data_IF_414427022252
#
_entry.id   IF_414427022252
#
_cell.length_a   1.000
_cell.length_b   1.000
_cell.length_c   1.000
_cell.angle_alpha   90.00
_cell.angle_beta   90.00
_cell.angle_gamma   90.00
#
_symmetry.space_group_name_H-M   'P 1'
#
loop_
_entity.id
_entity.type
_entity.pdbx_description
1 polymer ?
#
# COMPACT_ATOMS: atom_id res chain seq x y z
N UNK A 1 29.18 62.51 27.38
CA UNK A 1 30.03 60.77 27.17
C UNK A 1 31.32 60.48 26.34
N UNK A 2 31.43 59.69 27.11
CA UNK A 2 32.99 59.28 26.94
C UNK A 2 32.81 58.04 26.15
N UNK A 3 34.06 57.55 25.22
CA UNK A 3 33.81 56.67 24.19
C UNK A 3 34.16 55.30 24.67
N UNK A 4 34.09 54.68 25.93
CA UNK A 4 33.61 53.61 26.35
C UNK A 4 32.02 53.90 26.71
N UNK A 5 31.59 54.70 27.44
CA UNK A 5 30.10 54.62 27.26
C UNK A 5 29.13 54.52 25.72
N UNK A 6 29.53 55.02 25.00
CA UNK A 6 29.01 54.55 23.61
C UNK A 6 29.62 53.77 23.10
N UNK A 7 30.86 52.82 23.53
CA UNK A 7 30.76 51.41 22.96
C UNK A 7 29.64 50.66 23.75
N UNK A 8 29.40 50.87 24.92
CA UNK A 8 28.52 50.22 25.98
C UNK A 8 26.91 49.95 25.26
N UNK A 9 26.68 51.19 24.87
CA UNK A 9 25.00 51.41 24.83
C UNK A 9 25.30 50.95 23.42
N UNK A 10 26.00 50.99 22.76
CA UNK A 10 25.85 50.06 21.01
C UNK A 10 26.13 49.00 21.16
N UNK A 11 27.16 48.43 21.85
CA UNK A 11 26.77 46.88 22.27
C UNK A 11 25.54 46.00 22.95
N UNK A 12 24.74 47.06 23.69
CA UNK A 12 23.92 46.62 24.79
C UNK A 12 22.39 46.39 23.06
N UNK A 13 22.64 47.86 22.03
CA UNK A 13 21.57 48.27 21.15
C UNK A 13 21.57 46.92 19.93
N UNK A 14 23.11 46.61 20.25
CA UNK A 14 23.06 45.05 19.19
C UNK A 14 23.09 43.83 19.73
N UNK A 15 22.77 43.93 20.83
CA UNK A 15 22.35 42.59 21.72
C UNK A 15 20.53 42.70 21.45
N UNK A 16 20.09 43.39 22.14
CA UNK A 16 18.78 43.83 22.08
C UNK A 16 18.18 43.41 21.00
N UNK A 17 18.80 43.73 19.29
CA UNK A 17 18.33 43.92 18.07
C UNK A 17 18.89 42.34 17.72
N UNK A 18 19.77 41.53 18.21
CA UNK A 18 20.09 40.05 18.05
C UNK A 18 19.11 39.12 18.17
N UNK A 19 18.48 39.52 19.56
CA UNK A 19 17.11 38.85 20.60
C UNK A 19 16.34 39.18 19.89
N UNK A 20 15.66 39.93 19.37
CA UNK A 20 14.46 40.74 18.51
C UNK A 20 14.61 39.72 17.25
N UNK A 21 15.63 39.98 16.64
CA UNK A 21 15.51 39.18 15.59
C UNK A 21 15.32 37.50 15.51
N UNK A 22 16.19 37.28 16.24
CA UNK A 22 15.98 35.78 16.74
C UNK A 22 14.61 35.36 17.18
N UNK A 23 13.89 36.12 18.35
CA UNK A 23 12.09 35.71 19.00
C UNK A 23 11.33 35.87 17.55
N UNK A 24 11.45 37.32 16.23
CA UNK A 24 11.13 37.30 15.54
C UNK A 24 10.67 35.68 14.52
N UNK A 25 12.16 35.70 14.01
CA UNK A 25 12.88 34.03 13.09
C UNK A 25 11.50 33.03 14.06
N UNK A 26 11.38 32.97 15.23
CA UNK A 26 11.17 32.15 15.97
C UNK A 26 9.25 31.65 15.72
N UNK A 27 9.06 32.85 15.96
CA UNK A 27 7.19 33.12 15.58
C UNK A 27 7.37 33.31 14.16
N UNK A 28 7.63 33.58 13.07
CA UNK A 28 7.69 33.81 12.19
C UNK A 28 7.65 31.61 11.54
N UNK A 29 8.52 30.98 12.29
CA UNK A 29 8.59 29.47 12.00
C UNK A 29 7.22 28.95 12.43
N UNK A 30 6.93 29.19 14.01
CA UNK A 30 6.03 28.59 14.51
C UNK A 30 4.78 29.23 13.40
N UNK A 31 4.46 30.40 12.78
CA UNK A 31 2.99 30.65 12.39
C UNK A 31 3.22 29.99 10.89
N UNK A 32 4.74 29.71 10.21
CA UNK A 32 4.32 28.94 9.34
C UNK A 32 4.18 27.27 9.24
N UNK A 33 4.73 26.88 10.81
CA UNK A 33 3.73 25.71 11.00
C UNK A 33 2.55 25.38 11.26
N UNK A 34 1.67 26.75 11.88
CA UNK A 34 0.24 26.60 12.19
C UNK A 34 -0.25 26.71 11.18
N UNK A 35 0.31 27.58 10.12
CA UNK A 35 -0.92 28.22 8.52
C UNK A 35 -0.88 26.38 7.58
N UNK A 36 0.71 25.43 7.92
CA UNK A 36 0.60 24.55 7.13
C UNK A 36 -0.25 23.45 7.90
N UNK A 37 -0.44 23.62 9.27
CA UNK A 37 -1.34 22.81 9.92
C UNK A 37 -3.01 22.94 9.46
N UNK A 38 -2.88 24.30 9.80
CA UNK A 38 -4.44 25.09 9.73
C UNK A 38 -5.15 24.35 7.71
N UNK A 39 -3.93 24.57 6.57
CA UNK A 39 -4.31 24.45 5.39
C UNK A 39 -4.24 23.19 5.56
N UNK A 40 -3.68 21.71 5.79
CA UNK A 40 -3.55 20.89 5.70
C UNK A 40 -4.93 19.86 6.52
N UNK A 41 -5.53 20.73 7.66
CA UNK A 41 -6.80 20.39 8.33
C UNK A 41 -8.16 20.96 7.42
N UNK A 42 -8.11 21.92 6.79
CA UNK A 42 -8.94 22.78 5.80
C UNK A 42 -9.32 21.42 4.13
N UNK A 43 -7.85 21.46 3.92
CA UNK A 43 -7.86 19.99 3.21
C UNK A 43 -8.87 18.61 3.13
N UNK A 44 -8.37 18.07 4.51
CA UNK A 44 -8.85 17.01 4.93
C UNK A 44 -10.09 17.06 5.21
N UNK A 45 -10.75 18.51 5.82
CA UNK A 45 -12.21 18.62 5.99
C UNK A 45 -13.14 18.64 4.30
N UNK A 46 -12.21 18.80 3.63
CA UNK A 46 -12.99 19.80 2.39
C UNK A 46 -13.06 18.00 1.68
N UNK A 47 -12.31 17.08 1.69
CA UNK A 47 -12.03 15.41 1.24
C UNK A 47 -13.30 15.15 2.39
N UNK A 48 -13.65 15.03 3.29
CA UNK A 48 -14.09 14.25 4.19
C UNK A 48 -15.93 14.45 3.92
N UNK A 49 -16.04 15.81 3.36
CA UNK A 49 -17.13 16.71 2.82
C UNK A 49 -17.87 15.89 1.64
N UNK A 50 -16.62 15.85 0.75
CA UNK A 50 -16.90 15.42 -0.57
C UNK A 50 -17.15 13.82 -0.22
N UNK A 51 -16.60 13.22 0.16
CA UNK A 51 -17.37 11.61 0.64
C UNK A 51 -18.09 11.77 1.25
N UNK A 52 -19.04 12.53 2.00
CA UNK A 52 -20.28 12.44 2.83
C UNK A 52 -21.36 12.01 1.99
N UNK A 53 -21.06 13.68 0.88
CA UNK A 53 -21.97 13.80 0.10
C UNK A 53 -22.24 12.63 -0.94
N UNK A 54 -21.40 12.17 -1.42
CA UNK A 54 -21.41 11.00 -2.07
C UNK A 54 -21.93 9.54 -2.00
N UNK A 55 -21.70 9.65 -0.88
CA UNK A 55 -22.00 8.37 0.48
C UNK A 55 -23.64 8.65 0.30
N UNK A 56 -24.47 9.76 0.99
CA UNK A 56 -25.77 10.68 0.63
C UNK A 56 -26.12 10.30 -0.57
N UNK A 57 -25.76 10.46 -1.57
CA UNK A 57 -26.26 10.57 -2.89
C UNK A 57 -26.66 8.73 -3.21
N UNK A 58 -25.43 8.10 -2.82
CA UNK A 58 -25.49 6.33 -2.66
C UNK A 58 -26.75 5.84 -1.77
N UNK A 59 -26.94 6.32 -0.26
CA UNK A 59 -28.26 6.21 0.57
C UNK A 59 -29.47 6.75 -0.44
N UNK A 60 -29.43 7.94 -0.72
CA UNK A 60 -30.44 8.21 -1.15
C UNK A 60 -31.11 7.87 -2.77
N UNK A 61 -30.57 7.55 -3.71
CA UNK A 61 -30.83 6.46 -4.86
C UNK A 61 -31.34 5.32 -4.57
N UNK A 62 -30.82 4.39 -3.19
CA UNK A 62 -30.71 3.13 -2.89
C UNK A 62 -33.05 3.14 -2.28
N UNK A 63 -32.85 4.20 -1.45
CA UNK A 63 -34.18 4.38 -1.02
C UNK A 63 -35.50 4.65 -1.77
N UNK A 64 -35.02 5.29 -2.78
CA UNK A 64 -35.70 5.58 -3.81
C UNK A 64 -36.38 3.84 -4.38
N UNK A 65 -35.08 3.37 -4.95
CA UNK A 65 -35.79 2.22 -5.75
C UNK A 65 -36.37 1.02 -4.95
N UNK A 66 -36.49 1.46 -3.19
CA UNK A 66 -36.97 0.48 -3.16
C UNK A 66 -38.64 0.70 -2.58
N UNK A 67 -39.06 1.71 -2.95
CA UNK A 67 -40.44 2.58 -2.56
C UNK A 67 -41.64 2.40 -3.64
N UNK A 68 -41.47 0.91 -3.82
CA UNK A 68 -42.68 0.37 -4.56
C UNK A 68 -43.57 -0.25 -3.66
N UNK A 69 -45.29 0.19 -3.51
CA UNK A 69 -46.15 0.42 -2.25
C UNK A 69 -46.85 -1.20 -2.24
N UNK A 70 -46.32 -1.78 -1.15
CA UNK A 70 -47.36 -2.76 -0.53
C UNK A 70 -47.60 -2.60 0.98
N UNK A 71 -48.85 -2.85 1.11
CA UNK A 71 -49.00 -2.47 2.43
C UNK A 71 -48.55 -3.98 3.57
N UNK A 72 -48.58 -3.69 4.60
CA UNK A 72 -48.83 -4.62 5.99
C UNK A 72 -47.89 -5.77 5.90
N UNK A 73 -47.52 -6.42 6.75
CA UNK A 73 -48.40 -7.66 8.56
C UNK A 73 -47.17 -7.12 9.05
N UNK A 74 -47.33 -7.06 10.28
CA UNK A 74 -46.50 -6.80 12.03
C UNK A 74 -45.56 -8.14 11.81
N UNK A 75 -44.19 -8.19 12.23
CA UNK A 75 -43.48 -8.57 13.18
C UNK A 75 -42.02 -8.01 13.68
N UNK A 76 -42.25 -7.77 14.75
CA UNK A 76 -41.11 -8.23 16.02
C UNK A 76 -39.77 -7.45 15.21
N UNK A 77 -39.37 -6.56 16.62
CA UNK A 77 -38.13 -5.73 16.96
C UNK A 77 -36.86 -7.54 16.36
N UNK A 78 -36.00 -6.62 15.51
CA UNK A 78 -34.57 -7.45 15.29
C UNK A 78 -33.70 -6.48 15.28
N UNK A 79 -32.95 -6.51 16.01
CA UNK A 79 -32.04 -5.16 15.69
C UNK A 79 -31.14 -4.44 14.79
N UNK A 80 -32.04 -2.96 14.36
CA UNK A 80 -31.65 -2.30 12.98
C UNK A 80 -30.15 -2.38 13.34
N UNK A 81 -28.99 -2.84 12.82
CA UNK A 81 -27.66 -2.81 13.00
C UNK A 81 -27.45 -1.40 12.39
N UNK A 82 -27.46 -0.32 12.73
CA UNK A 82 -26.98 0.75 12.54
C UNK A 82 -25.91 0.76 12.00
N UNK A 83 -25.33 1.17 10.48
CA UNK A 83 -24.11 1.15 9.70
C UNK A 83 -23.29 1.88 10.40
N UNK A 84 -23.66 2.89 11.27
CA UNK A 84 -22.57 3.79 12.10
C UNK A 84 -22.08 3.01 13.17
N UNK A 85 -22.60 2.26 13.93
CA UNK A 85 -22.07 0.79 14.48
C UNK A 85 -21.37 0.04 14.23
N UNK A 86 -21.77 -0.38 12.57
CA UNK A 86 -21.22 -1.22 11.96
C UNK A 86 -19.50 -0.68 11.99
N UNK A 87 -19.69 0.61 10.97
CA UNK A 87 -18.35 1.63 10.69
C UNK A 87 -17.37 1.47 12.24
N UNK A 88 -17.74 1.91 13.10
CA UNK A 88 -16.85 1.88 14.31
C UNK A 88 -16.54 0.36 14.75
N UNK A 89 -17.40 -0.44 14.81
CA UNK A 89 -17.09 -1.77 15.12
C UNK A 89 -16.12 -2.62 14.12
N UNK A 90 -15.98 -2.14 12.97
CA UNK A 90 -14.34 -2.24 11.98
C UNK A 90 -13.64 -1.57 12.32
N UNK A 91 -13.78 -0.51 12.28
CA UNK A 91 -13.14 0.44 12.79
C UNK A 91 -12.19 0.03 13.83
N UNK A 92 -12.38 -0.06 14.62
CA UNK A 92 -11.69 -0.85 15.84
C UNK A 92 -11.39 -2.00 15.35
N UNK A 93 -11.58 -2.97 14.87
CA UNK A 93 -10.95 -4.27 14.35
C UNK A 93 -10.36 -4.26 13.54
N UNK A 94 -10.19 -3.51 12.44
CA UNK A 94 -9.38 -3.69 11.52
C UNK A 94 -7.95 -2.81 11.52
N UNK A 95 -7.06 -3.49 11.05
CA UNK A 95 -5.32 -3.09 11.03
C UNK A 95 -5.75 -1.56 10.69
N UNK A 96 -5.03 -0.17 11.10
CA UNK A 96 -5.19 0.91 10.38
C UNK A 96 -4.65 0.83 8.96
N UNK A 97 -5.32 2.05 8.33
CA UNK A 97 -5.41 2.14 6.72
C UNK A 97 -3.62 2.38 6.54
N UNK A 98 -3.01 1.80 5.44
CA UNK A 98 -1.48 1.48 5.46
C UNK A 98 -1.02 2.77 4.50
N UNK A 99 0.25 3.04 5.44
CA UNK A 99 1.18 4.11 4.29
C UNK A 99 1.43 3.84 3.35
N UNK A 100 2.10 2.32 3.55
CA UNK A 100 3.05 1.81 3.12
C UNK A 100 2.70 0.91 1.80
N UNK A 101 2.98 0.43 0.64
CA UNK A 101 2.33 -0.82 -0.60
C UNK A 101 2.12 -1.48 0.21
N UNK A 102 3.16 -1.99 1.03
CA UNK A 102 3.26 -3.20 1.45
C UNK A 102 2.63 -3.86 2.40
N UNK A 103 1.65 -3.39 3.33
CA UNK A 103 0.61 -3.81 4.24
C UNK A 103 -0.53 -3.78 3.76
N UNK A 104 -0.74 -3.53 2.88
CA UNK A 104 -2.20 -3.09 1.88
C UNK A 104 -2.74 -4.41 2.02
N UNK A 105 -2.32 -5.77 1.83
CA UNK A 105 -2.55 -6.91 2.25
C UNK A 105 -3.10 -7.08 3.37
N UNK A 106 -2.65 -7.22 4.14
CA UNK A 106 -2.74 -7.05 5.57
C UNK A 106 -3.84 -6.35 6.20
N UNK A 107 -4.10 -5.50 5.91
CA UNK A 107 -5.34 -4.58 5.93
C UNK A 107 -6.75 -5.03 5.07
N UNK A 108 -6.57 -5.68 3.95
CA UNK A 108 -7.53 -6.40 3.32
C UNK A 108 -8.14 -7.60 3.88
N UNK A 109 -7.19 -8.35 3.99
CA UNK A 109 -7.17 -9.36 4.99
C UNK A 109 -8.13 -9.26 6.71
N UNK A 110 -7.76 -8.59 7.17
CA UNK A 110 -7.73 -8.24 8.49
C UNK A 110 -9.45 -7.80 8.37
N UNK A 111 -9.60 -6.73 7.06
CA UNK A 111 -11.14 -5.81 7.22
C UNK A 111 -12.05 -7.05 6.38
N UNK A 112 -11.58 -8.17 5.33
CA UNK A 112 -12.35 -9.23 5.49
C UNK A 112 -12.76 -9.81 6.37
N UNK A 113 -11.70 -10.29 7.39
CA UNK A 113 -11.97 -11.59 8.17
C UNK A 113 -13.04 -10.02 9.43
N UNK A 114 -13.26 -9.20 9.62
CA UNK A 114 -14.15 -8.35 10.46
C UNK A 114 -14.91 -8.23 10.14
N UNK A 115 -14.87 -8.21 8.49
CA UNK A 115 -16.97 -8.12 7.58
C UNK A 115 -17.14 -9.05 8.12
N UNK A 116 -16.65 -11.10 7.86
CA UNK A 116 -17.06 -11.68 8.53
C UNK A 116 -17.20 -11.78 9.73
N UNK A 117 -16.58 -11.72 10.43
CA UNK A 117 -16.79 -11.62 12.29
C UNK A 117 -18.20 -11.01 12.61
N UNK A 118 -18.33 -9.56 11.89
CA UNK A 118 -19.60 -8.67 12.50
C UNK A 118 -20.46 -8.92 11.86
N UNK A 119 -20.87 -9.65 10.65
CA UNK A 119 -21.48 -10.01 9.89
C UNK A 119 -22.34 -9.14 8.96
N UNK A 120 -21.04 -8.28 8.13
CA UNK A 120 -21.58 -7.21 7.58
C UNK A 120 -22.13 -7.40 6.08
N UNK A 121 -23.13 -7.18 6.20
CA UNK A 121 -24.37 -7.19 4.90
C UNK A 121 -23.61 -6.61 3.62
N UNK A 122 -22.96 -7.42 2.77
CA UNK A 122 -22.57 -7.03 1.04
C UNK A 122 -22.61 -5.48 0.83
N UNK A 123 -24.30 -5.20 0.67
CA UNK A 123 -24.95 -4.21 0.75
C UNK A 123 -24.12 -2.59 1.51
N UNK A 124 -23.44 -2.95 2.56
CA UNK A 124 -22.46 -1.86 2.97
C UNK A 124 -21.10 -2.14 3.28
N UNK A 125 -20.46 -3.31 2.30
CA UNK A 125 -18.86 -3.29 2.45
C UNK A 125 -18.45 -2.31 2.42
N UNK A 126 -18.68 -2.06 0.70
CA UNK A 126 -17.89 -0.57 -0.25
C UNK A 126 -18.00 0.98 1.07
N UNK A 127 -19.56 0.69 1.39
CA UNK A 127 -19.89 2.28 1.76
C UNK A 127 -18.75 2.30 3.32
N UNK A 128 -18.92 1.62 4.04
CA UNK A 128 -17.66 0.85 5.11
C UNK A 128 -16.14 0.96 4.96
N UNK A 129 -15.47 0.09 3.56
CA UNK A 129 -14.76 0.47 3.05
C UNK A 129 -14.07 2.21 2.77
N UNK A 130 -15.12 2.78 2.00
CA UNK A 130 -14.84 3.87 1.72
C UNK A 130 -14.48 4.69 2.80
N UNK A 131 -15.37 4.20 3.60
CA UNK A 131 -15.31 5.75 4.98
C UNK A 131 -13.91 5.14 5.64
N UNK A 132 -13.78 4.00 5.32
CA UNK A 132 -12.09 3.37 6.47
C UNK A 132 -11.01 4.46 5.75
N UNK A 133 -10.97 4.35 4.04
CA UNK A 133 -10.29 4.87 3.26
C UNK A 133 -10.20 6.00 3.19
N UNK A 134 -10.80 7.19 3.75
CA UNK A 134 -11.01 8.47 3.62
C UNK A 134 -10.46 8.54 2.53
N UNK A 135 -9.55 9.67 2.90
CA UNK A 135 -8.83 10.51 1.17
C UNK A 135 -8.56 9.71 0.56
N UNK A 136 -7.71 8.91 0.75
CA UNK A 136 -6.71 7.23 -0.53
C UNK A 136 -8.48 7.17 -1.15
N UNK A 137 -9.49 6.91 -0.95
CA UNK A 137 -10.83 6.32 -1.23
C UNK A 137 -11.27 7.19 -2.17
N UNK A 138 -11.04 9.00 -2.46
CA UNK A 138 -11.21 10.00 -3.45
C UNK A 138 -10.51 9.60 -5.09
N UNK A 139 -9.47 9.10 -4.65
CA UNK A 139 -8.46 8.42 -6.11
C UNK A 139 -9.51 7.71 -7.02
N UNK A 140 -10.09 6.76 -6.01
CA UNK A 140 -10.76 5.59 -6.46
C UNK A 140 -11.76 5.66 -6.76
N UNK A 141 -12.68 6.76 -6.21
CA UNK A 141 -13.88 7.33 -6.43
C UNK A 141 -14.24 8.58 -7.91
N UNK A 142 -13.22 8.51 -8.46
CA UNK A 142 -13.00 9.71 -9.77
C UNK A 142 -12.81 8.43 -10.55
N UNK A 143 -12.59 7.71 -10.24
CA UNK A 143 -12.78 6.12 -11.72
C UNK A 143 -14.37 5.82 -11.36
N UNK A 144 -14.84 5.68 -10.60
CA UNK A 144 -15.90 4.58 -9.98
C UNK A 144 -17.01 5.98 -10.89
N UNK A 145 -17.65 5.14 -11.87
CA UNK A 145 -19.17 5.84 -12.51
C UNK A 145 -20.10 5.63 -11.55
N UNK A 146 -21.02 6.66 -11.49
CA UNK A 146 -22.11 6.93 -10.52
C UNK A 146 -23.19 5.23 -10.55
N UNK A 147 -23.15 4.67 -11.77
CA UNK A 147 -24.08 3.24 -12.37
C UNK A 147 -23.41 2.42 -11.48
N UNK A 148 -22.20 2.39 -11.25
CA UNK A 148 -20.90 1.06 -10.70
C UNK A 148 -20.84 1.42 -9.25
N UNK A 149 -21.19 2.53 -8.34
CA UNK A 149 -21.42 2.58 -7.57
C UNK A 149 -22.22 1.74 -6.49
N UNK A 150 -23.37 1.31 -7.22
CA UNK A 150 -24.16 0.64 -6.74
C UNK A 150 -24.03 -0.92 -6.55
N UNK A 151 -23.21 -1.18 -7.51
CA UNK A 151 -22.32 -2.84 -7.16
C UNK A 151 -21.28 -2.93 -6.53
N UNK A 152 -21.54 -2.88 -5.32
CA UNK A 152 -20.30 -3.14 -4.03
C UNK A 152 -19.12 -4.35 -4.54
N UNK A 153 -19.69 -5.69 -5.41
CA UNK A 153 -18.63 -6.20 -6.08
C UNK A 153 -17.83 -5.67 -6.45
N UNK A 154 -17.83 -4.15 -7.77
CA UNK A 154 -17.10 -3.76 -8.08
C UNK A 154 -16.39 -2.16 -7.61
N UNK A 155 -16.78 -1.73 -6.34
CA UNK A 155 -16.24 -0.81 -6.15
C UNK A 155 -15.05 -1.55 -5.32
N UNK A 156 -15.19 -2.98 -4.92
CA UNK A 156 -14.49 -3.47 -3.71
C UNK A 156 -13.95 -3.88 -4.49
N UNK A 157 -13.76 -4.47 -5.98
CA UNK A 157 -12.99 -5.30 -6.52
C UNK A 157 -11.67 -3.75 -7.79
N UNK A 158 -12.32 -2.74 -7.71
CA UNK A 158 -11.82 -1.22 -8.24
C UNK A 158 -10.59 -0.84 -7.28
N UNK A 159 -11.54 -0.73 -5.68
CA UNK A 159 -10.58 -0.63 -4.24
C UNK A 159 -9.26 -1.40 -4.41
N UNK A 160 -9.70 -2.66 -4.30
CA UNK A 160 -8.63 -4.06 -4.65
C UNK A 160 -7.61 -3.44 -5.72
N UNK A 161 -8.36 -3.20 -6.97
CA UNK A 161 -7.54 -3.25 -8.43
C UNK A 161 -6.72 -1.54 -7.69
N UNK A 162 -7.00 -0.79 -7.65
CA UNK A 162 -6.22 0.69 -7.04
C UNK A 162 -5.08 0.13 -6.14
N UNK A 163 -5.19 -0.28 -4.83
CA UNK A 163 -4.10 -0.78 -3.83
C UNK A 163 -4.25 -1.98 -3.92
N UNK A 164 -4.22 -2.96 -4.57
CA UNK A 164 -4.11 -4.63 -4.53
C UNK A 164 -2.12 -4.51 -5.03
N UNK A 165 -1.36 -4.77 -4.44
CA UNK A 165 0.02 -4.41 -4.28
C UNK A 165 0.44 -5.60 -5.73
N UNK A 166 1.39 -5.05 -7.09
CA UNK A 166 1.48 -5.96 -7.58
C UNK A 166 2.51 -6.99 -7.11
N UNK A 167 1.96 -8.25 -7.66
CA UNK A 167 2.60 -9.52 -7.24
C UNK A 167 4.12 -9.10 -6.77
N UNK A 168 4.60 -8.99 -8.00
CA UNK A 168 6.02 -8.45 -7.81
C UNK A 168 6.77 -7.72 -6.81
N UNK A 169 5.98 -6.48 -6.61
CA UNK A 169 6.59 -6.17 -5.40
C UNK A 169 6.17 -7.16 -4.12
N UNK A 170 5.87 -7.83 -3.74
CA UNK A 170 5.60 -8.55 -2.54
C UNK A 170 6.62 -9.87 -3.00
N UNK A 171 7.13 -10.13 -4.15
CA UNK A 171 7.96 -10.94 -4.33
C UNK A 171 9.46 -10.22 -3.89
N UNK A 172 9.88 -9.23 -4.37
CA UNK A 172 10.61 -8.34 -3.99
C UNK A 172 10.98 -7.98 -3.09
N UNK A 173 9.89 -7.25 -1.85
CA UNK A 173 9.84 -7.17 -0.63
C UNK A 173 10.28 -8.95 0.67
N UNK A 174 9.59 -9.62 -0.19
CA UNK A 174 9.97 -11.38 0.24
C UNK A 174 11.71 -11.39 -0.02
N UNK A 175 12.45 -10.81 -0.75
CA UNK A 175 13.74 -11.39 -1.28
C UNK A 175 14.55 -10.13 -0.37
N UNK A 176 14.18 -8.89 -0.44
CA UNK A 176 14.77 -8.28 0.50
C UNK A 176 14.56 -8.00 1.98
N UNK A 177 13.54 -8.54 2.32
CA UNK A 177 13.26 -8.49 3.86
C UNK A 177 14.20 -8.52 4.98
N UNK A 178 14.62 -8.29 5.56
CA UNK A 178 15.38 -8.34 6.42
C UNK A 178 14.79 -8.27 7.99
N UNK A 179 15.08 -8.85 8.77
CA UNK A 179 14.81 -8.54 10.81
C UNK A 179 15.14 -7.24 10.95
N UNK A 180 13.84 -6.50 11.49
CA UNK A 180 13.28 -5.34 11.65
C UNK A 180 14.47 -5.21 12.99
N UNK A 181 15.03 -3.78 13.68
CA UNK A 181 15.18 -3.60 14.96
C UNK A 181 13.83 -3.92 16.13
N UNK A 182 14.55 -4.38 16.80
CA UNK A 182 13.55 -4.79 18.07
C UNK A 182 12.35 -6.24 17.71
N UNK A 183 12.99 -6.95 16.38
CA UNK A 183 11.74 -8.20 16.10
C UNK A 183 12.17 -9.44 16.46
N UNK A 184 12.01 -10.27 16.88
CA UNK A 184 12.20 -11.34 17.39
C UNK A 184 12.21 -11.91 16.13
N UNK A 185 12.97 -13.31 16.09
CA UNK A 185 13.52 -13.87 14.68
C UNK A 185 12.08 -14.89 14.29
N UNK A 186 11.55 -15.49 15.60
CA UNK A 186 9.98 -16.00 15.47
C UNK A 186 8.96 -14.75 14.71
N UNK A 187 8.63 -13.67 15.25
CA UNK A 187 8.16 -12.68 14.44
C UNK A 187 8.42 -12.77 12.66
N UNK A 188 10.01 -12.23 12.70
CA UNK A 188 10.74 -12.13 11.01
C UNK A 188 9.97 -13.25 10.30
N UNK A 189 10.15 -14.97 11.15
CA UNK A 189 9.59 -15.56 9.80
C UNK A 189 8.18 -15.40 9.64
N UNK A 190 7.28 -15.34 10.88
CA UNK A 190 5.67 -14.98 10.76
C UNK A 190 6.06 -14.38 9.34
N UNK A 191 6.01 -13.36 9.51
CA UNK A 191 6.18 -11.70 8.54
C UNK A 191 6.66 -12.43 7.20
N UNK A 192 7.67 -13.50 7.18
CA UNK A 192 8.26 -13.87 6.04
C UNK A 192 7.13 -14.92 5.64
N UNK A 193 6.92 -15.90 6.11
CA UNK A 193 5.61 -16.97 5.68
C UNK A 193 4.32 -16.10 5.13
N UNK A 194 3.74 -14.74 5.58
CA UNK A 194 2.63 -14.59 5.36
C UNK A 194 2.91 -13.63 4.19
N UNK A 195 4.27 -12.84 4.02
CA UNK A 195 4.13 -12.41 2.32
C UNK A 195 4.60 -13.46 1.24
N UNK A 196 5.07 -14.69 1.78
CA UNK A 196 4.94 -15.70 0.80
C UNK A 196 3.80 -16.14 0.49
N UNK A 197 3.16 -16.41 1.52
CA UNK A 197 1.66 -16.95 1.21
C UNK A 197 0.71 -16.30 0.67
N UNK A 198 0.62 -14.93 0.83
CA UNK A 198 0.24 -13.78 0.40
C UNK A 198 0.24 -13.38 -1.44
N UNK A 199 1.82 -13.50 -1.71
CA UNK A 199 2.18 -13.76 -2.91
C UNK A 199 2.00 -14.66 -4.01
N UNK A 200 1.83 -16.31 -3.28
CA UNK A 200 1.12 -17.48 -3.73
C UNK A 200 -0.34 -17.39 -4.27
N UNK A 201 -1.32 -16.95 -2.96
CA UNK A 201 -2.42 -16.90 -3.29
C UNK A 201 -2.79 -15.73 -4.51
N UNK A 202 -2.27 -14.08 -4.92
CA UNK A 202 -1.70 -13.60 -6.04
C UNK A 202 -1.45 -14.31 -6.99
N UNK A 203 -0.22 -15.23 -6.81
CA UNK A 203 0.28 -15.90 -8.25
C UNK A 203 -1.28 -17.04 -8.89
N UNK A 204 -2.22 -16.91 -8.13
CA UNK A 204 -3.34 -18.34 -8.04
C UNK A 204 -2.64 -19.54 -7.98
N UNK A 205 -1.82 -20.15 -7.19
CA UNK A 205 -1.24 -21.01 -7.34
C UNK A 205 -2.07 -21.89 -5.45
N UNK A 206 -2.30 -23.00 -6.41
CA UNK A 206 -2.87 -24.12 -5.27
C UNK A 206 -2.28 -25.51 -5.32
N UNK A 207 -1.61 -25.50 -5.69
CA UNK A 207 -1.15 -27.16 -5.85
C UNK A 207 0.49 -27.44 -5.95
N UNK A 208 1.39 -28.52 -5.02
CA UNK A 208 2.50 -28.19 -4.85
C UNK A 208 3.50 -28.29 -6.63
N UNK A 209 2.87 -29.08 -7.66
CA UNK A 209 3.51 -28.72 -9.06
C UNK A 209 3.11 -27.51 -9.77
N UNK A 210 2.13 -26.03 -9.32
CA UNK A 210 2.23 -24.98 -9.61
C UNK A 210 3.46 -24.02 -8.49
N UNK A 211 3.57 -24.44 -7.52
CA UNK A 211 4.38 -23.91 -6.97
C UNK A 211 5.80 -24.20 -6.86
N UNK A 212 6.78 -25.64 -7.41
CA UNK A 212 7.27 -25.51 -7.95
C UNK A 212 7.89 -24.72 -9.29
N UNK A 213 6.64 -24.62 -9.97
CA UNK A 213 6.61 -23.70 -11.59
C UNK A 213 6.38 -22.50 -11.03
N UNK A 214 6.33 -21.70 -10.15
CA UNK A 214 6.19 -20.49 -9.69
C UNK A 214 7.65 -20.43 -9.55
N UNK A 215 7.70 -21.10 -8.22
CA UNK A 215 9.45 -20.78 -8.22
C UNK A 215 10.56 -20.87 -9.06
N UNK A 216 10.56 -21.99 -9.85
CA UNK A 216 11.32 -21.86 -11.23
C UNK A 216 11.07 -20.60 -12.16
N UNK A 217 10.05 -20.16 -12.27
CA UNK A 217 9.44 -19.24 -13.77
C UNK A 217 9.87 -17.93 -13.02
N UNK A 218 10.08 -17.47 -11.15
CA UNK A 218 10.44 -16.42 -10.91
C UNK A 218 11.84 -15.98 -10.76
N UNK A 219 12.75 -17.70 -10.68
CA UNK A 219 14.22 -17.89 -10.66
C UNK A 219 14.68 -17.19 -12.15
N UNK A 220 14.13 -17.81 -13.33
CA UNK A 220 14.17 -17.37 -14.61
C UNK A 220 14.22 -15.99 -15.11
N UNK A 221 13.24 -15.60 -14.30
CA UNK A 221 12.40 -13.95 -14.68
C UNK A 221 13.47 -13.13 -13.68
N UNK A 222 14.01 -13.32 -12.26
CA UNK A 222 15.20 -12.75 -11.97
C UNK A 222 16.89 -12.56 -12.91
N UNK A 223 16.83 -13.76 -13.54
CA UNK A 223 18.36 -13.80 -14.79
C UNK A 223 18.36 -13.00 -15.59
N UNK A 224 17.00 -12.36 -16.24
CA UNK A 224 16.65 -11.75 -17.42
C UNK A 224 17.08 -10.41 -17.02
N UNK A 225 17.80 -9.96 -18.44
CA UNK A 225 17.98 -8.61 -18.94
C UNK A 225 16.89 -7.67 -18.69
N UNK A 226 17.17 -6.30 -18.29
CA UNK A 226 16.06 -5.05 -18.45
C UNK A 226 15.10 -5.09 -19.41
N UNK A 227 15.84 -5.44 -20.98
CA UNK A 227 14.27 -5.23 -21.76
C UNK A 227 13.83 -6.20 -22.00
N UNK A 228 14.37 -7.90 -21.56
CA UNK A 228 13.59 -8.73 -21.96
C UNK A 228 12.36 -8.67 -20.77
N UNK A 229 12.97 -8.68 -19.57
CA UNK A 229 12.10 -8.40 -18.39
C UNK A 229 10.94 -7.75 -19.22
N UNK A 230 11.64 -6.74 -19.11
CA UNK A 230 10.16 -5.17 -19.99
C UNK A 230 9.12 -6.09 -21.08
N UNK A 231 10.03 -7.02 -21.97
CA UNK A 231 8.99 -7.87 -22.57
C UNK A 231 8.05 -8.92 -22.15
N UNK A 232 8.47 -9.44 -21.33
CA UNK A 232 7.65 -10.56 -20.42
C UNK A 232 6.81 -9.84 -19.61
N UNK A 233 7.30 -8.94 -18.62
CA UNK A 233 6.25 -8.24 -17.56
C UNK A 233 4.83 -7.40 -18.74
N UNK A 234 5.08 -7.10 -20.24
CA UNK A 234 4.01 -7.08 -20.99
C UNK A 234 3.20 -7.70 -21.48
N UNK A 235 4.01 -9.57 -21.52
CA UNK A 235 2.74 -10.51 -22.01
C UNK A 235 2.34 -11.44 -21.09
N UNK A 236 2.79 -11.32 -19.82
CA UNK A 236 2.17 -11.48 -18.47
C UNK A 236 1.14 -11.09 -18.32
N UNK A 237 0.95 -9.32 -18.14
CA UNK A 237 0.12 -8.88 -17.64
C UNK A 237 -0.49 -9.26 -16.42
N UNK A 238 -2.27 -9.70 -15.93
CA UNK A 238 -2.59 -10.30 -14.89
C UNK A 238 -2.29 -11.36 -14.68
N UNK A 239 -1.57 -12.33 -15.64
CA UNK A 239 -1.05 -13.70 -15.60
C UNK A 239 0.18 -13.77 -14.97
N UNK A 240 0.54 -15.46 -14.66
CA UNK A 240 2.28 -15.42 -14.88
C UNK A 240 2.38 -16.39 -15.74
N UNK A 241 3.33 -16.15 -16.35
CA UNK A 241 4.01 -17.74 -17.29
C UNK A 241 4.41 -18.68 -16.64
N UNK A 242 4.16 -20.04 -16.94
CA UNK A 242 4.88 -20.81 -16.22
C UNK A 242 6.19 -21.28 -16.99
N UNK A 243 7.15 -21.57 -16.31
CA UNK A 243 8.37 -21.91 -16.27
C UNK A 243 8.95 -22.26 -17.89
N UNK A 244 8.03 -22.85 -18.55
CA UNK A 244 8.13 -23.46 -19.78
C UNK A 244 7.86 -22.93 -20.72
N UNK A 245 6.63 -21.40 -20.44
CA UNK A 245 6.29 -21.07 -21.34
C UNK A 245 7.13 -19.76 -21.37
N UNK A 246 7.43 -19.07 -20.26
CA UNK A 246 8.62 -17.98 -20.01
C UNK A 246 9.59 -18.00 -20.98
N UNK A 247 10.35 -19.25 -20.80
CA UNK A 247 11.63 -19.77 -21.74
C UNK A 247 11.23 -19.43 -23.33
N UNK A 248 10.07 -19.64 -23.56
CA UNK A 248 9.35 -19.59 -24.70
C UNK A 248 9.80 -18.14 -25.24
N UNK A 249 8.75 -17.34 -24.53
CA UNK A 249 8.39 -16.31 -24.73
C UNK A 249 10.03 -15.56 -24.93
N UNK A 250 10.74 -15.95 -23.73
CA UNK A 250 12.39 -15.66 -23.96
C UNK A 250 13.30 -15.71 -25.16
N UNK A 251 12.78 -16.93 -25.59
CA UNK A 251 12.99 -17.49 -26.71
C UNK A 251 13.24 -16.97 -28.49
N UNK A 252 11.50 -16.16 -28.52
CA UNK A 252 10.76 -15.46 -29.29
C UNK A 252 11.59 -14.59 -29.22
N UNK A 253 11.37 -13.61 -27.88
CA UNK A 253 11.83 -12.46 -27.99
C UNK A 253 13.42 -12.41 -27.85
N UNK A 254 14.51 -12.98 -28.03
CA UNK A 254 15.56 -12.90 -28.83
C UNK A 254 16.02 -12.95 -29.71
N UNK A 255 14.90 -14.12 -30.14
CA UNK A 255 15.38 -14.10 -31.98
C UNK A 255 15.06 -13.03 -33.08
N UNK A 256 13.98 -12.43 -32.04
CA UNK A 256 13.30 -11.20 -32.64
C UNK A 256 14.27 -10.10 -32.90
N UNK A 257 15.02 -9.82 -31.95
CA UNK A 257 15.76 -9.01 -31.47
C UNK A 257 17.26 -8.99 -32.00
N UNK A 258 17.82 -10.34 -32.55
CA UNK A 258 19.14 -10.90 -32.64
C UNK A 258 20.34 -10.89 -32.01
N UNK A 259 19.89 -10.58 -30.61
CA UNK A 259 20.68 -10.39 -29.34
C UNK A 259 22.04 -11.56 -29.62
N UNK A 260 22.80 -11.48 -29.08
CA UNK A 260 23.79 -12.50 -28.98
C UNK A 260 24.05 -13.05 -27.59
N UNK A 261 24.08 -14.13 -27.68
CA UNK A 261 24.40 -14.77 -26.18
C UNK A 261 25.36 -14.83 -25.46
N UNK A 262 26.15 -13.85 -26.13
CA UNK A 262 27.94 -13.67 -25.43
C UNK A 262 27.62 -12.33 -24.54
N UNK A 263 26.45 -11.19 -25.16
CA UNK A 263 26.40 -10.09 -24.39
C UNK A 263 25.82 -10.01 -23.22
N UNK A 264 25.32 -11.31 -22.49
CA UNK A 264 24.71 -11.28 -21.18
C UNK A 264 25.34 -12.01 -20.15
N UNK A 265 26.38 -12.09 -21.03
CA UNK A 265 27.62 -12.61 -19.29
C UNK A 265 28.33 -11.63 -18.82
N UNK A 266 27.88 -10.62 -19.68
CA UNK A 266 28.98 -9.15 -19.02
C UNK A 266 28.17 -8.14 -17.94
N UNK A 267 26.94 -8.12 -17.83
CA UNK A 267 26.27 -7.73 -16.86
C UNK A 267 26.48 -7.93 -15.67
N UNK A 268 26.10 -9.52 -15.69
CA UNK A 268 25.81 -10.80 -14.25
C UNK A 268 26.90 -10.38 -13.74
N UNK A 269 28.40 -9.70 -14.33
CA UNK A 269 29.82 -10.05 -13.70
C UNK A 269 30.01 -8.57 -12.52
N UNK A 270 29.36 -7.59 -13.13
CA UNK A 270 29.44 -6.70 -12.32
C UNK A 270 28.59 -6.53 -10.90
N UNK A 271 27.60 -7.22 -10.91
CA UNK A 271 26.92 -7.71 -9.60
C UNK A 271 27.07 -8.65 -8.81
N UNK A 272 28.07 -9.67 -8.66
CA UNK A 272 28.28 -10.74 -8.31
C UNK A 272 29.45 -11.07 -7.80
N UNK A 273 30.25 -9.61 -7.88
CA UNK A 273 31.78 -9.61 -7.28
C UNK A 273 32.14 -8.62 -6.07
N UNK A 274 31.11 -8.97 -5.34
CA UNK A 274 31.41 -8.72 -3.98
C UNK A 274 31.29 -9.96 -2.94
N UNK A 275 32.14 -10.32 -2.00
CA UNK A 275 32.10 -11.38 -1.08
C UNK A 275 31.58 -13.13 -1.45
N UNK A 276 33.02 -13.85 -1.52
CA UNK A 276 32.93 -14.89 -1.41
C UNK A 276 32.32 -15.03 0.07
N UNK A 277 31.52 -15.70 0.19
CA UNK A 277 30.79 -16.25 1.53
C UNK A 277 32.34 -17.43 1.81
N UNK A 278 32.74 -17.53 2.80
CA UNK A 278 33.46 -18.27 3.50
C UNK A 278 32.65 -19.21 4.59
N UNK A 279 31.87 -20.60 4.35
CA UNK A 279 31.70 -21.53 5.44
C UNK A 279 32.07 -21.56 7.10
N UNK A 280 32.01 -21.23 8.03
CA UNK A 280 32.13 -21.24 9.14
C UNK A 280 32.78 -22.77 9.23
N UNK A 281 32.76 -23.49 8.92
CA UNK A 281 33.72 -24.94 9.03
C UNK A 281 34.85 -25.03 8.67
N UNK A 282 34.90 -23.76 7.66
CA UNK A 282 36.55 -23.76 7.03
C UNK A 282 37.52 -22.11 7.69
N UNK A 283 37.34 -21.94 8.74
CA UNK A 283 37.85 -21.05 9.68
C UNK A 283 38.60 -22.51 10.44
N UNK A 284 40.26 -22.52 9.55
CA UNK A 284 40.67 -23.48 10.18
C UNK A 284 41.47 -22.39 11.57
N UNK A 285 41.21 -22.78 12.71
CA UNK A 285 41.73 -22.08 14.05
C UNK A 285 43.52 -22.16 13.70
N UNK A 286 44.01 -21.00 13.83
CA UNK A 286 45.11 -20.84 13.93
C UNK A 286 45.43 -20.09 15.53
N UNK A 287 46.40 -21.10 16.00
CA UNK A 287 46.79 -20.07 17.70
C UNK A 287 47.53 -18.88 17.53
#
# INVERSE_FOLDING_TARGET
MSESELEWENRKIEEENREQEEENREQEEENRKQEEKIRGEEFRRRIERELELKLARIRATRNDENRSPLPSVTSNRDDDVSLDKLIKGVEILTIPVPRKTESWNLFFDSLERTYKHKKVPQEFEAEILLKLLGDKALNVLVYIKEEDLKDNAKVKDLNLKEFEPIPQAFLENFRKAKRNSGETHIQFISRLISTWEYYSKLRKVGDYESLKDLIISDKLFQELDSDTASHICLQQGEKWLRSQELAKECDIYFGATKKSFEELRNDLRTYFSSEKYVPIHQRREIS
#
